data_IF_111195601907
#
_entry.id   IF_111195601907
#
_cell.length_a   1.000
_cell.length_b   1.000
_cell.length_c   1.000
_cell.angle_alpha   90.00
_cell.angle_beta   90.00
_cell.angle_gamma   90.00
#
_symmetry.space_group_name_H-M   'P 1'
#
loop_
_entity.id
_entity.type
_entity.pdbx_description
1 polymer ?
#
# COMPACT_ATOMS: atom_id res chain seq x y z
N UNK A 1 -17.93 -7.61 0.84
CA UNK A 1 -16.89 -8.19 1.26
C UNK A 1 -16.69 -8.61 0.28
N UNK A 2 -15.20 -7.89 -0.23
CA UNK A 2 -14.46 -8.52 -1.14
C UNK A 2 -13.46 -9.61 0.05
N UNK A 3 -12.94 -10.46 -1.26
CA UNK A 3 -11.45 -11.44 -0.63
C UNK A 3 -10.25 -10.67 -1.24
N UNK A 4 -8.93 -10.98 -0.30
CA UNK A 4 -8.03 -10.03 -0.31
C UNK A 4 -7.17 -10.94 -0.53
N UNK A 5 -5.77 -10.75 -1.30
CA UNK A 5 -4.04 -11.15 -1.42
C UNK A 5 -3.28 -9.74 -1.57
N UNK A 6 -3.18 -9.75 0.12
CA UNK A 6 -1.69 -9.28 0.51
C UNK A 6 -0.66 -9.08 0.32
N UNK A 7 0.21 -8.13 -0.35
CA UNK A 7 1.64 -8.73 -0.53
C UNK A 7 2.31 -7.27 0.25
N UNK A 8 2.71 -7.78 1.37
CA UNK A 8 3.61 -6.61 2.16
C UNK A 8 5.07 -6.43 1.52
N UNK A 9 5.93 -5.47 1.79
CA UNK A 9 7.32 -5.20 1.26
C UNK A 9 7.85 -6.56 2.22
N UNK A 10 8.78 -6.94 1.32
CA UNK A 10 9.71 -7.66 1.69
C UNK A 10 10.61 -7.40 2.42
N UNK A 11 10.94 -6.02 2.71
CA UNK A 11 11.93 -5.51 4.22
C UNK A 11 11.18 -5.39 5.54
N UNK A 12 9.53 -5.26 5.41
CA UNK A 12 8.74 -5.38 6.11
C UNK A 12 7.51 -5.85 6.24
N UNK A 13 7.50 -7.53 6.64
CA UNK A 13 6.72 -8.67 5.98
C UNK A 13 5.89 -8.68 7.67
N UNK A 14 7.08 -9.02 8.70
CA UNK A 14 6.55 -9.46 9.99
C UNK A 14 5.13 -9.25 10.15
N UNK A 15 4.95 -7.62 10.65
CA UNK A 15 3.64 -7.18 11.42
C UNK A 15 2.40 -8.10 10.37
N UNK A 16 2.32 -7.40 9.02
CA UNK A 16 1.41 -8.28 7.92
C UNK A 16 1.37 -9.72 8.40
N UNK A 17 2.04 -10.73 8.90
CA UNK A 17 2.30 -11.72 8.71
C UNK A 17 1.59 -12.05 10.44
N UNK A 18 1.73 -11.15 11.21
CA UNK A 18 0.63 -11.89 12.90
C UNK A 18 -0.65 -10.91 12.48
N UNK A 19 -1.01 -10.21 11.84
CA UNK A 19 -1.93 -10.08 11.43
C UNK A 19 -3.14 -11.09 10.54
N UNK A 20 -1.51 -12.05 9.62
CA UNK A 20 -2.81 -13.10 9.15
C UNK A 20 -2.82 -13.79 10.28
N UNK A 21 -2.01 -14.68 11.71
CA UNK A 21 -2.17 -15.11 12.70
C UNK A 21 -3.29 -14.59 13.79
N UNK A 22 -3.59 -13.60 13.92
CA UNK A 22 -4.78 -13.03 14.48
C UNK A 22 -6.38 -13.30 13.72
N UNK A 23 -6.13 -12.60 12.04
CA UNK A 23 -7.44 -13.29 11.58
C UNK A 23 -7.81 -14.44 11.78
N UNK A 24 -6.84 -15.55 11.77
CA UNK A 24 -6.90 -16.48 11.50
C UNK A 24 -7.38 -17.29 12.95
N UNK A 25 -7.09 -17.15 14.34
CA UNK A 25 -7.60 -16.87 15.67
C UNK A 25 -9.05 -16.70 15.30
N UNK A 26 -9.07 -15.33 14.96
CA UNK A 26 -10.47 -15.14 15.32
C UNK A 26 -11.46 -15.89 14.25
N UNK A 27 -11.10 -16.70 13.24
CA UNK A 27 -12.06 -17.63 12.88
C UNK A 27 -12.08 -16.93 11.21
N UNK A 28 -11.12 -16.42 10.91
CA UNK A 28 -11.78 -15.78 9.20
C UNK A 28 -11.99 -16.98 8.55
N UNK A 29 -12.82 -16.53 7.30
CA UNK A 29 -13.31 -17.96 6.50
C UNK A 29 -11.98 -17.93 5.56
N UNK A 30 -11.68 -19.52 5.32
CA UNK A 30 -10.35 -19.48 4.09
C UNK A 30 -10.62 -19.09 3.06
N UNK A 31 -9.47 -18.70 2.63
CA UNK A 31 -9.14 -18.03 1.59
C UNK A 31 -9.95 -16.11 1.62
N UNK A 32 -10.26 -15.46 2.31
CA UNK A 32 -10.83 -14.34 2.60
C UNK A 32 -9.47 -13.80 2.52
N UNK A 33 -8.75 -13.61 3.23
CA UNK A 33 -7.71 -13.13 3.43
C UNK A 33 -6.51 -13.82 3.39
N UNK A 34 -5.72 -13.42 2.31
CA UNK A 34 -4.23 -14.51 1.54
C UNK A 34 -3.22 -13.44 1.86
N UNK A 35 -2.54 -13.50 2.88
CA UNK A 35 -0.98 -12.78 2.98
C UNK A 35 0.58 -13.68 2.06
N UNK A 36 0.82 -12.60 1.18
CA UNK A 36 1.93 -13.59 0.53
C UNK A 36 3.17 -12.90 0.40
N UNK A 37 4.48 -13.38 0.64
CA UNK A 37 5.80 -13.02 1.04
C UNK A 37 6.66 -12.77 -0.61
N UNK A 38 7.76 -12.01 -0.76
CA UNK A 38 8.41 -12.13 -1.87
C UNK A 38 8.98 -10.79 -2.50
N UNK A 39 10.12 -10.43 -3.49
CA UNK A 39 10.16 -9.99 -4.37
C UNK A 39 9.16 -8.98 -5.19
N UNK A 40 9.04 -8.08 -5.23
CA UNK A 40 7.76 -7.39 -6.01
C UNK A 40 7.92 -7.74 -7.41
N UNK A 41 9.50 -8.25 -8.01
CA UNK A 41 9.21 -8.83 -9.56
C UNK A 41 8.38 -9.87 -9.28
N UNK A 42 8.78 -10.76 -8.81
CA UNK A 42 8.23 -12.14 -8.49
C UNK A 42 6.94 -12.25 -7.80
N UNK A 43 6.37 -11.76 -6.65
CA UNK A 43 5.16 -12.24 -5.89
C UNK A 43 4.13 -10.24 -6.36
N UNK A 44 4.83 -9.60 -6.49
CA UNK A 44 3.43 -8.23 -7.15
C UNK A 44 3.51 -8.50 -8.41
N UNK A 45 4.55 -8.06 -9.52
CA UNK A 45 4.25 -8.14 -10.57
C UNK A 45 2.73 -9.05 -10.98
N UNK A 46 2.73 -10.40 -10.83
CA UNK A 46 2.05 -11.11 -11.28
C UNK A 46 0.93 -10.70 -10.94
N UNK A 47 0.11 -10.48 -10.00
CA UNK A 47 -0.35 -9.61 -8.94
C UNK A 47 -1.28 -8.63 -10.10
N UNK A 48 -0.69 -7.76 -10.39
CA UNK A 48 -1.06 -6.65 -11.47
C UNK A 48 -1.75 -7.10 -12.87
N UNK A 49 -1.22 -8.39 -13.81
CA UNK A 49 -1.68 -8.94 -14.52
C UNK A 49 -2.48 -10.31 -14.63
N UNK A 50 -2.86 -10.62 -13.02
CA UNK A 50 -3.38 -11.92 -13.24
C UNK A 50 -4.91 -11.87 -13.54
N UNK A 51 -5.30 -12.85 -14.02
CA UNK A 51 -6.76 -12.31 -15.13
C UNK A 51 -8.01 -12.43 -13.68
N UNK A 52 -7.33 -12.94 -12.52
CA UNK A 52 -8.80 -13.12 -11.39
C UNK A 52 -8.89 -12.31 -9.98
N UNK A 53 -7.61 -11.09 -10.96
CA UNK A 53 -7.47 -10.00 -9.68
C UNK A 53 -8.17 -9.01 -10.31
N UNK A 54 -9.37 -8.43 -9.53
CA UNK A 54 -10.81 -7.36 -10.07
C UNK A 54 -10.08 -5.89 -10.03
N UNK A 55 -9.51 -5.88 -9.10
CA UNK A 55 -8.66 -4.47 -8.26
C UNK A 55 -7.55 -4.55 -7.70
N UNK A 56 -6.56 -3.30 -8.59
CA UNK A 56 -5.54 -3.58 -6.85
C UNK A 56 -5.66 -1.89 -6.22
N UNK A 57 -4.98 -2.21 -5.07
CA UNK A 57 -4.61 -0.96 -4.38
C UNK A 57 -3.08 -1.13 -4.26
N UNK A 58 -2.52 -0.34 -4.28
CA UNK A 58 -0.90 0.08 -4.00
C UNK A 58 -0.28 1.03 -3.62
N UNK A 59 0.57 1.37 -2.72
CA UNK A 59 0.94 2.23 -1.89
C UNK A 59 2.62 2.08 -1.73
N UNK A 60 3.68 2.90 -2.46
CA UNK A 60 4.63 2.59 -2.71
C UNK A 60 5.23 3.40 -3.64
N UNK A 61 6.13 3.71 -4.19
CA UNK A 61 7.22 4.52 -5.53
C UNK A 61 5.91 4.97 -7.04
N UNK A 62 6.80 6.16 -7.35
CA UNK A 62 5.64 6.57 -8.32
C UNK A 62 5.96 5.84 -9.59
N UNK A 63 6.96 5.14 -9.35
CA UNK A 63 7.38 4.17 -11.05
C UNK A 63 7.21 3.08 -10.71
N UNK A 64 6.81 2.48 -9.75
CA UNK A 64 6.30 0.66 -9.37
C UNK A 64 5.02 1.38 -9.68
N UNK A 65 4.47 2.53 -8.95
CA UNK A 65 2.60 2.56 -9.54
C UNK A 65 2.21 2.77 -10.91
N UNK A 66 3.62 3.64 -12.04
CA UNK A 66 2.99 3.63 -13.36
C UNK A 66 3.38 2.35 -14.00
N UNK A 67 4.27 1.35 -13.35
CA UNK A 67 4.46 -0.16 -14.00
C UNK A 67 2.86 -0.75 -13.72
N UNK A 68 2.06 -0.74 -12.36
CA UNK A 68 1.29 -1.38 -12.10
C UNK A 68 -0.26 -0.66 -13.06
N UNK A 69 -0.28 0.29 -13.25
CA UNK A 69 -1.28 1.00 -14.07
C UNK A 69 -0.57 0.79 -15.56
N UNK A 70 0.07 0.65 -15.91
CA UNK A 70 0.48 -0.20 -17.77
C UNK A 70 -0.08 -1.31 -17.79
N UNK A 71 0.62 -2.32 -16.48
CA UNK A 71 -0.01 -3.70 -16.55
C UNK A 71 -1.48 -3.77 -16.35
N UNK A 72 -2.38 -3.56 -15.06
CA UNK A 72 -3.53 -3.22 -15.01
C UNK A 72 -4.55 -2.40 -16.16
N UNK A 73 -4.06 -2.02 -16.81
CA UNK A 73 -4.72 -1.26 -18.41
C UNK A 73 -4.98 -2.17 -19.06
N UNK A 74 -4.28 -3.46 -19.36
CA UNK A 74 -4.56 -4.50 -20.55
C UNK A 74 -5.61 -5.26 -20.09
N UNK A 75 -6.25 -5.13 -19.07
CA UNK A 75 -7.57 -5.92 -18.60
C UNK A 75 -8.46 -4.62 -18.18
N UNK A 76 -8.39 -3.44 -18.37
CA UNK A 76 -9.21 -2.40 -17.58
C UNK A 76 -9.58 -2.49 -16.44
N UNK A 77 -8.61 -2.80 -15.92
CA UNK A 77 -8.72 -3.43 -13.94
C UNK A 77 -8.66 -1.77 -13.49
N UNK A 78 -9.84 -1.39 -12.12
CA UNK A 78 -9.69 -0.28 -11.34
C UNK A 78 -8.36 -0.85 -10.13
N UNK A 79 -7.39 0.46 -10.48
CA UNK A 79 -6.41 1.29 -9.72
C UNK A 79 -6.51 2.25 -8.53
N UNK A 80 -6.16 1.87 -7.53
CA UNK A 80 -5.75 3.24 -6.40
C UNK A 80 -4.39 3.15 -5.77
N UNK A 81 -3.86 4.03 -6.89
CA UNK A 81 -2.12 4.29 -6.32
C UNK A 81 -1.89 5.68 -5.28
N UNK A 82 -1.19 5.17 -4.17
CA UNK A 82 -0.88 6.29 -3.19
C UNK A 82 0.81 6.59 -3.47
N UNK A 83 1.05 7.49 -4.37
CA UNK A 83 3.02 7.66 -4.51
C UNK A 83 3.46 8.26 -4.23
N UNK A 84 3.69 8.47 -3.02
CA UNK A 84 3.67 9.59 -2.20
C UNK A 84 3.64 10.65 -2.13
N UNK A 85 4.60 11.87 -2.03
CA UNK A 85 4.28 13.42 -2.40
C UNK A 85 5.18 14.05 -1.89
N UNK A 86 5.12 15.82 -2.18
CA UNK A 86 5.77 16.63 -1.97
C UNK A 86 5.18 17.35 -1.11
N UNK A 87 5.06 17.16 0.06
CA UNK A 87 3.88 17.64 1.20
C UNK A 87 4.53 18.98 1.80
N UNK A 88 4.26 20.47 1.33
CA UNK A 88 4.67 21.64 1.76
C UNK A 88 4.81 22.23 3.08
N UNK A 89 4.81 22.45 3.58
CA UNK A 89 4.92 23.22 5.25
C UNK A 89 4.79 24.89 4.62
N UNK A 90 3.91 25.50 5.08
CA UNK A 90 3.92 26.67 4.82
C UNK A 90 3.57 27.76 6.54
N UNK A 91 4.54 28.59 6.64
CA UNK A 91 4.29 29.21 7.96
C UNK A 91 4.21 30.38 7.91
N UNK A 92 2.99 31.49 8.35
CA UNK A 92 2.92 32.61 8.20
C UNK A 92 3.09 33.22 9.16
N UNK A 93 3.70 34.94 9.02
CA UNK A 93 4.25 36.10 10.48
C UNK A 93 3.38 35.92 11.58
N UNK A 94 1.90 35.64 11.40
CA UNK A 94 0.75 35.77 12.38
C UNK A 94 0.87 34.32 13.67
N UNK A 95 1.80 33.29 13.48
CA UNK A 95 1.03 32.25 14.02
C UNK A 95 2.38 32.30 15.47
N UNK A 96 1.76 30.92 16.04
CA UNK A 96 2.37 30.57 17.17
C UNK A 96 3.77 29.73 16.36
N UNK A 97 4.97 30.44 17.02
CA UNK A 97 5.87 29.86 16.64
C UNK A 97 6.48 28.46 16.90
N UNK A 98 6.51 28.52 18.33
CA UNK A 98 6.41 27.12 19.12
C UNK A 98 5.65 26.02 18.67
N UNK A 99 4.53 26.44 18.68
CA UNK A 99 3.65 25.44 17.86
C UNK A 99 4.04 24.81 16.43
N UNK A 100 4.76 26.01 15.54
CA UNK A 100 4.99 25.95 14.04
C UNK A 100 6.05 24.62 14.07
N UNK A 101 6.95 25.46 14.95
CA UNK A 101 8.19 24.44 15.26
C UNK A 101 8.34 22.75 15.51
N UNK A 102 7.03 22.36 16.90
CA UNK A 102 6.75 21.03 16.64
C UNK A 102 6.54 20.48 15.37
N UNK A 103 5.07 21.11 15.04
CA UNK A 103 4.83 20.63 13.85
C UNK A 103 6.03 20.47 12.37
N UNK A 104 6.53 21.14 12.47
CA UNK A 104 8.18 21.07 11.66
C UNK A 104 8.92 19.70 11.67
N UNK A 105 8.59 19.73 13.42
CA UNK A 105 9.59 18.37 13.83
C UNK A 105 9.37 16.93 13.57
N UNK A 106 7.56 17.14 14.01
CA UNK A 106 6.85 15.97 13.64
C UNK A 106 6.99 15.44 11.99
N UNK A 107 6.25 16.55 11.25
CA UNK A 107 5.79 16.38 9.68
C UNK A 107 6.77 16.20 8.89
N UNK A 108 8.07 16.94 8.85
CA UNK A 108 8.99 16.69 7.96
C UNK A 108 9.96 16.46 8.36
#
# INVERSE_FOLDING_TARGET
GCTAVLKPSELASLTCLELGGICAEIGLPPGVLNIITGLGTEAGAPLASHPHVDKIAFTGSTETGKRIMITASQMVKPVSLKLGGKSPLIVFDDVDIDKAVEWAMFGC
#
